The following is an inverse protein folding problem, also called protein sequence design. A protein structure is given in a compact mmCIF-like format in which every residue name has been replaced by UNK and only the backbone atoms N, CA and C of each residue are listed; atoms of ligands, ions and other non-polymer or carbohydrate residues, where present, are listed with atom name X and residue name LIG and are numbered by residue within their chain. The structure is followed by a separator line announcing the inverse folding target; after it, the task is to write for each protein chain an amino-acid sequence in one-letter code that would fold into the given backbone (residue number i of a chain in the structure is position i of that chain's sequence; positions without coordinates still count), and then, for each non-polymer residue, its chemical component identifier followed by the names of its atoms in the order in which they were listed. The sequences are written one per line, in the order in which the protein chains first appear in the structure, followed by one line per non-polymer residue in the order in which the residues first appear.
data_IF_041360108835
#
_entry.id   IF_041360108835
#
_cell.length_a   1.000
_cell.length_b   1.000
_cell.length_c   1.000
_cell.angle_alpha   90.00
_cell.angle_beta   90.00
_cell.angle_gamma   90.00
#
_symmetry.space_group_name_H-M   'P 1'
#
loop_
_entity.id
_entity.type
_entity.pdbx_description
1 polymer ?
#
# COMPACT_ATOMS: atom_id res chain seq x y z
N UNK A 1 -15.59 2.52 -6.45
CA UNK A 1 -14.73 2.55 -8.08
C UNK A 1 -15.07 1.25 -8.73
N UNK A 2 -15.50 1.52 -10.28
CA UNK A 2 -15.84 0.74 -11.07
C UNK A 2 -15.12 -0.50 -11.24
N UNK A 3 -15.36 -1.97 -11.24
CA UNK A 3 -14.68 -2.88 -11.22
C UNK A 3 -13.61 -3.05 -12.57
N UNK A 4 -13.89 -2.20 -13.44
CA UNK A 4 -13.03 -2.05 -14.57
C UNK A 4 -11.71 -1.25 -14.41
N UNK A 5 -11.90 -0.26 -13.97
CA UNK A 5 -10.89 0.86 -13.32
C UNK A 5 -9.67 0.12 -12.25
N UNK A 6 -10.46 -0.74 -11.25
CA UNK A 6 -9.88 -1.53 -10.13
C UNK A 6 -9.20 -2.73 -11.27
N UNK A 7 -9.48 -2.92 -11.89
CA UNK A 7 -8.68 -4.48 -12.59
C UNK A 7 -7.52 -3.48 -13.59
N UNK A 8 -7.74 -2.50 -13.96
CA UNK A 8 -7.03 -1.82 -14.76
C UNK A 8 -5.95 -1.18 -14.30
N UNK A 9 -6.11 -1.02 -12.92
CA UNK A 9 -5.18 -0.14 -11.61
C UNK A 9 -4.84 -1.20 -11.21
N UNK A 10 -5.14 -2.56 -10.89
CA UNK A 10 -4.23 -3.62 -10.81
C UNK A 10 -3.10 -4.29 -11.63
N UNK A 11 -3.49 -4.45 -12.85
CA UNK A 11 -3.05 -4.88 -14.04
C UNK A 11 -1.32 -3.78 -14.21
N UNK A 12 -2.01 -2.46 -14.24
CA UNK A 12 -1.22 -1.53 -13.90
C UNK A 12 0.36 -1.59 -13.26
N UNK A 13 -0.19 -1.55 -11.82
CA UNK A 13 0.35 -1.87 -10.58
C UNK A 13 1.63 -2.93 -10.97
N UNK A 14 1.00 -4.06 -11.67
CA UNK A 14 2.20 -5.27 -11.59
C UNK A 14 2.97 -5.31 -12.90
N UNK A 15 2.36 -4.63 -13.66
CA UNK A 15 3.74 -4.65 -15.08
C UNK A 15 4.31 -3.58 -14.79
N UNK A 16 3.44 -2.27 -14.07
CA UNK A 16 4.60 -0.90 -13.91
C UNK A 16 5.91 -1.46 -12.73
N UNK A 17 5.27 -2.60 -11.84
CA UNK A 17 6.78 -3.06 -10.83
C UNK A 17 7.24 -4.02 -11.49
N UNK A 18 6.80 -4.37 -12.26
CA UNK A 18 7.92 -5.20 -12.71
C UNK A 18 8.92 -4.96 -14.07
N UNK A 19 8.33 -3.92 -14.64
CA UNK A 19 9.11 -3.17 -15.56
C UNK A 19 9.99 -2.18 -14.97
N UNK A 20 9.83 -1.86 -13.95
CA UNK A 20 10.44 -0.69 -12.85
C UNK A 20 11.97 -1.72 -12.66
N UNK A 21 11.55 -2.75 -12.07
CA UNK A 21 12.39 -3.71 -11.90
C UNK A 21 13.79 -4.00 -12.39
N UNK A 22 12.62 -4.76 -13.94
CA UNK A 22 13.59 -4.77 -15.08
C UNK A 22 14.65 -3.59 -15.66
N UNK A 23 13.71 -2.61 -15.65
CA UNK A 23 14.71 -1.26 -16.18
C UNK A 23 15.82 -1.09 -15.10
N UNK A 24 15.44 -1.10 -13.96
CA UNK A 24 16.78 -0.89 -12.87
C UNK A 24 17.58 -1.91 -12.76
N UNK A 25 17.46 -3.16 -13.32
CA UNK A 25 18.68 -4.56 -13.54
C UNK A 25 19.24 -3.80 -14.56
N UNK A 26 18.58 -3.56 -15.27
CA UNK A 26 19.00 -3.09 -16.81
C UNK A 26 20.33 -1.93 -16.90
N UNK A 27 19.97 -1.18 -15.89
CA UNK A 27 20.33 -0.09 -15.26
C UNK A 27 21.79 0.07 -14.58
N UNK A 28 21.47 -0.46 -13.33
CA UNK A 28 22.85 -1.54 -12.33
C UNK A 28 23.24 -2.52 -12.32
N UNK A 29 22.93 -3.11 -13.58
CA UNK A 29 23.89 -4.50 -13.50
C UNK A 29 23.68 -5.44 -12.73
N UNK A 30 25.02 -6.04 -12.58
CA UNK A 30 25.43 -7.02 -11.28
C UNK A 30 24.96 -6.30 -10.02
N UNK A 31 24.93 -5.27 -9.63
CA UNK A 31 24.90 -4.70 -8.38
C UNK A 31 23.19 -5.51 -7.84
N UNK A 32 22.27 -4.97 -8.84
CA UNK A 32 20.78 -5.51 -7.95
C UNK A 32 20.68 -7.19 -7.91
N UNK A 33 21.52 -7.56 -8.79
CA UNK A 33 21.70 -9.30 -8.63
C UNK A 33 22.56 -9.70 -7.74
N UNK A 34 23.18 -8.63 -6.81
CA UNK A 34 24.28 -9.28 -5.69
C UNK A 34 23.42 -10.28 -4.91
N UNK A 35 23.27 -11.21 -4.31
CA UNK A 35 23.08 -12.19 -3.49
C UNK A 35 22.67 -11.72 -2.31
N UNK A 36 23.17 -10.03 -1.69
CA UNK A 36 23.06 -9.16 -0.72
C UNK A 36 21.97 -8.85 -0.78
N UNK A 37 21.46 -8.32 -2.50
CA UNK A 37 20.80 -7.01 -2.66
C UNK A 37 19.17 -8.13 -2.98
N UNK A 38 19.77 -9.18 -4.01
CA UNK A 38 18.93 -10.03 -4.71
C UNK A 38 17.53 -9.16 -5.34
N UNK A 39 17.37 -8.54 -6.36
CA UNK A 39 16.40 -7.36 -6.82
C UNK A 39 15.37 -7.14 -5.46
N UNK A 40 15.92 -6.72 -4.55
CA UNK A 40 15.40 -6.54 -3.25
C UNK A 40 13.50 -7.38 -2.78
N UNK A 41 14.04 -8.19 -3.24
CA UNK A 41 12.88 -9.83 -3.01
C UNK A 41 12.56 -9.46 -1.56
N UNK A 42 10.76 -9.61 -1.02
CA UNK A 42 10.60 -10.00 -0.13
C UNK A 42 10.32 -11.86 0.25
N UNK A 43 10.95 -12.16 1.15
CA UNK A 43 10.37 -13.62 1.90
C UNK A 43 10.49 -13.72 3.13
N UNK A 44 10.03 -14.81 3.60
CA UNK A 44 9.58 -14.72 5.45
C UNK A 44 11.15 -15.27 5.88
N UNK A 45 11.14 -14.22 6.81
CA UNK A 45 12.39 -14.34 8.10
C UNK A 45 12.59 -15.87 8.27
N UNK A 46 14.00 -16.12 8.94
CA UNK A 46 14.20 -17.05 10.07
C UNK A 46 13.31 -17.80 10.98
N UNK A 47 11.95 -16.46 11.46
CA UNK A 47 10.86 -16.52 12.48
C UNK A 47 9.92 -17.40 11.55
N UNK A 48 9.79 -17.60 10.03
CA UNK A 48 9.00 -18.71 9.85
C UNK A 48 8.00 -17.17 8.96
N UNK A 49 7.12 -18.34 8.38
CA UNK A 49 5.95 -17.85 7.55
C UNK A 49 4.74 -17.27 8.45
N UNK A 50 4.56 -17.95 9.56
CA UNK A 50 3.55 -17.14 10.39
C UNK A 50 3.61 -15.83 10.72
N UNK A 51 4.75 -15.76 11.53
CA UNK A 51 5.25 -14.45 11.53
C UNK A 51 5.37 -13.46 10.89
N UNK A 52 6.14 -13.97 9.77
CA UNK A 52 5.72 -12.61 8.80
C UNK A 52 4.63 -12.42 7.81
N UNK A 53 3.73 -13.46 7.74
CA UNK A 53 1.62 -13.07 7.76
C UNK A 53 1.38 -12.04 8.79
N UNK A 54 1.61 -12.33 9.99
CA UNK A 54 1.46 -11.66 11.14
C UNK A 54 1.80 -9.92 10.96
N UNK A 55 3.00 -9.82 10.65
CA UNK A 55 4.12 -8.99 10.61
C UNK A 55 3.62 -7.86 9.28
N UNK A 56 3.43 -8.65 8.11
CA UNK A 56 2.70 -8.01 7.20
C UNK A 56 1.43 -7.51 6.90
N UNK A 57 0.57 -8.25 7.94
CA UNK A 57 -0.82 -7.99 8.53
C UNK A 57 -0.85 -6.18 9.57
N UNK A 58 -0.24 -6.82 10.54
CA UNK A 58 -0.04 -5.76 10.96
C UNK A 58 0.54 -4.57 10.19
N UNK A 59 1.48 -4.25 9.84
CA UNK A 59 2.50 -3.12 9.32
C UNK A 59 1.05 -2.45 7.79
N UNK A 60 0.51 -3.71 7.05
CA UNK A 60 -0.23 -3.10 6.21
C UNK A 60 -1.73 -2.48 6.80
N UNK A 61 -2.47 -2.89 8.21
CA UNK A 61 -3.35 -2.68 9.08
C UNK A 61 -3.01 -0.98 9.24
N UNK A 62 -1.75 -0.67 10.64
CA UNK A 62 -1.46 0.21 10.91
C UNK A 62 -1.45 1.24 9.99
N UNK A 63 -0.72 0.74 8.72
CA UNK A 63 -0.58 1.90 7.35
C UNK A 63 -1.98 2.59 7.06
N UNK A 64 -2.36 1.28 6.21
CA UNK A 64 -4.47 2.12 5.98
C UNK A 64 -5.18 2.51 7.15
N UNK A 65 -4.98 2.47 8.05
CA UNK A 65 -5.28 2.85 9.47
C UNK A 65 -5.21 4.61 9.39
N UNK A 66 -3.65 4.40 9.31
CA UNK A 66 -2.92 5.66 9.66
C UNK A 66 -3.39 6.43 8.15
N UNK A 67 -3.24 6.06 7.17
CA UNK A 67 -3.59 7.20 5.60
C UNK A 67 -4.98 7.50 6.25
N UNK A 68 -6.58 6.41 6.87
CA UNK A 68 -7.57 6.93 6.52
C UNK A 68 -7.99 7.88 7.63
N UNK A 69 -7.33 7.81 8.66
CA UNK A 69 -7.29 8.66 9.96
C UNK A 69 -6.68 10.21 9.18
N UNK A 70 -5.47 10.04 8.78
CA UNK A 70 -4.80 11.62 8.32
C UNK A 70 -5.75 12.17 7.05
N UNK A 71 -6.11 11.29 6.26
CA UNK A 71 -6.61 11.83 4.78
C UNK A 71 -7.80 12.40 5.11
N UNK A 72 -8.68 11.75 5.96
CA UNK A 72 -10.20 12.33 6.68
C UNK A 72 -10.09 13.04 7.49
N UNK A 73 -8.63 13.89 7.81
CA UNK A 73 -8.90 14.96 8.64
C UNK A 73 -8.95 16.02 8.28
N UNK A 74 -9.49 16.95 8.27
CA UNK A 74 -9.07 18.44 7.38
C UNK A 74 -7.38 19.09 7.51
N UNK A 75 -7.02 18.90 9.02
CA UNK A 75 -6.07 19.83 9.29
C UNK A 75 -4.52 18.76 8.90
N UNK A 76 -5.27 17.37 8.89
CA UNK A 76 -3.71 16.20 8.73
C UNK A 76 -3.81 16.30 7.04
N UNK A 77 -4.86 16.07 6.59
CA UNK A 77 -5.03 15.59 5.04
C UNK A 77 -3.96 15.94 4.25
N UNK A 78 -3.39 17.28 4.06
CA UNK A 78 -2.22 17.49 3.57
C UNK A 78 -0.77 17.05 3.87
N UNK A 79 -0.94 16.16 4.88
CA UNK A 79 0.76 15.43 5.38
C UNK A 79 0.49 13.75 5.74
N UNK A 80 -0.87 13.39 4.71
CA UNK A 80 -0.52 12.57 4.59
C UNK A 80 0.35 11.61 4.01
N UNK A 81 0.67 12.05 2.93
CA UNK A 81 1.77 11.62 2.42
C UNK A 81 2.74 11.19 3.48
N UNK A 82 3.79 12.30 3.93
CA UNK A 82 4.25 12.78 4.89
C UNK A 82 4.50 11.24 5.95
N UNK A 83 3.02 11.24 6.43
CA UNK A 83 3.13 10.20 7.37
C UNK A 83 3.08 8.70 7.27
N UNK A 84 2.71 8.53 6.03
CA UNK A 84 2.69 7.08 5.31
C UNK A 84 4.16 6.74 4.93
N UNK A 85 4.95 7.62 4.01
CA UNK A 85 6.61 7.31 3.60
C UNK A 85 6.97 7.41 5.41
N UNK A 86 6.98 8.46 6.44
CA UNK A 86 7.67 7.97 7.85
C UNK A 86 7.03 6.36 8.42
N UNK A 87 6.18 6.06 8.29
CA UNK A 87 5.76 5.22 8.75
C UNK A 87 6.60 3.34 7.94
N UNK A 88 6.42 3.81 6.28
CA UNK A 88 6.75 3.11 5.52
C UNK A 88 8.38 2.73 5.46
N UNK A 89 9.33 4.12 6.25
CA UNK A 89 10.34 3.86 6.40
C UNK A 89 10.78 3.01 7.83
N UNK A 90 10.18 3.62 8.75
CA UNK A 90 10.17 3.20 10.19
C UNK A 90 9.69 1.25 9.85
N UNK A 91 9.15 0.62 9.10
CA UNK A 91 8.60 -0.25 8.46
C UNK A 91 9.73 -1.10 7.84
N UNK A 92 10.57 -0.12 6.79
CA UNK A 92 11.97 -0.89 6.28
C UNK A 92 12.82 -1.35 7.59
N UNK A 93 12.86 -0.34 8.45
CA UNK A 93 13.91 -0.81 9.51
C UNK A 93 13.34 -1.62 9.82
N UNK A 94 12.64 -1.52 11.03
CA UNK A 94 11.60 -2.66 11.90
C UNK A 94 11.42 -3.96 11.37
N UNK A 95 10.43 -4.08 10.01
CA UNK A 95 9.84 -4.84 9.83
C UNK A 95 10.28 -6.37 8.99
N UNK A 96 11.62 -5.65 8.11
CA UNK A 96 12.20 -6.50 7.25
C UNK A 96 12.78 -7.50 7.55
N UNK A 97 13.34 -7.51 8.71
CA UNK A 97 13.92 -9.07 9.26
C UNK A 97 12.56 -10.13 9.60
N UNK A 98 11.58 -9.65 9.32
CA UNK A 98 10.65 -10.70 9.96
C UNK A 98 9.94 -11.15 8.53
N UNK A 99 9.96 -10.20 7.47
CA UNK A 99 8.94 -10.55 6.36
C UNK A 99 9.71 -10.27 4.94
N UNK A 100 10.77 -9.45 5.29
CA UNK A 100 11.58 -8.46 3.85
C UNK A 100 10.72 -7.14 3.71
N UNK A 101 9.18 -6.99 4.57
CA UNK A 101 8.75 -5.83 4.06
C UNK A 101 8.12 -5.38 3.40
N UNK A 102 6.73 -5.73 2.56
CA UNK A 102 6.18 -5.71 1.51
C UNK A 102 4.92 -4.92 1.21
N UNK A 103 4.09 -4.95 2.25
CA UNK A 103 2.83 -4.44 1.93
C UNK A 103 1.71 -4.27 0.72
N UNK A 104 2.79 -5.06 -0.30
CA UNK A 104 2.33 -4.74 -1.64
C UNK A 104 2.38 -5.97 -2.67
N UNK A 105 1.60 -6.60 -2.67
CA UNK A 105 1.15 -7.94 -4.09
C UNK A 105 2.20 -7.62 -4.79
N UNK A 106 1.78 -6.48 -5.65
CA UNK A 106 2.55 -6.11 -6.66
C UNK A 106 4.28 -5.89 -6.68
N UNK A 107 5.12 -5.47 -5.62
CA UNK A 107 5.62 -4.93 -5.43
C UNK A 107 6.48 -6.51 -5.15
N UNK A 108 6.17 -7.25 -4.45
CA UNK A 108 6.74 -8.56 -3.96
C UNK A 108 6.42 -9.39 -5.40
N UNK A 109 5.34 -9.59 -6.19
CA UNK A 109 5.71 -10.54 -7.32
C UNK A 109 6.33 -9.61 -8.49
N UNK A 110 6.96 -8.24 -8.43
CA UNK A 110 7.84 -7.56 -9.62
C UNK A 110 9.34 -7.65 -9.13
N UNK A 111 9.55 -8.21 -7.43
CA UNK A 111 10.81 -8.79 -7.48
C UNK A 111 11.38 -10.17 -7.44
N UNK A 112 10.09 -10.57 -7.17
CA UNK A 112 9.98 -12.57 -7.18
C UNK A 112 10.35 -12.87 -8.60
N UNK A 113 9.92 -12.02 -9.71
CA UNK A 113 10.28 -12.48 -10.82
C UNK A 113 11.45 -12.82 -11.68
N UNK A 114 12.67 -11.89 -11.03
CA UNK A 114 14.04 -11.91 -11.28
C UNK A 114 14.51 -12.86 -10.85
N UNK A 115 14.01 -12.40 -9.63
CA UNK A 115 14.79 -12.94 -8.07
C UNK A 115 15.06 -14.59 -8.15
N UNK A 116 14.05 -15.24 -9.13
CA UNK A 116 13.38 -16.17 -9.14
C UNK A 116 12.86 -17.14 -7.82
N UNK A 117 12.66 -16.03 -6.86
CA UNK A 117 12.40 -16.99 -5.51
C UNK A 117 10.68 -16.91 -5.08
N UNK A 118 9.84 -17.67 -4.88
CA UNK A 118 8.33 -18.36 -4.72
C UNK A 118 7.80 -18.28 -3.48
N UNK A 119 9.13 -18.51 -2.65
CA UNK A 119 8.96 -18.93 -1.28
C UNK A 119 8.08 -17.74 -0.51
N UNK A 120 6.69 -18.59 -0.16
CA UNK A 120 5.64 -17.71 0.83
C UNK A 120 5.20 -16.66 0.25
N UNK A 121 5.10 -16.34 -1.21
CA UNK A 121 4.74 -15.37 -2.45
C UNK A 121 3.11 -15.70 -1.47
N UNK A 122 2.44 -16.48 -1.56
CA UNK A 122 0.77 -16.16 -1.28
C UNK A 122 0.65 -15.25 0.12
N UNK A 123 1.42 -15.36 0.81
CA UNK A 123 0.94 -14.32 2.21
C UNK A 123 1.54 -12.87 1.95
N UNK A 124 2.18 -12.93 1.37
CA UNK A 124 2.20 -11.27 0.52
C UNK A 124 0.93 -11.08 -0.30
N UNK A 125 0.30 -11.75 -0.53
CA UNK A 125 -0.93 -11.76 -1.53
C UNK A 125 -2.14 -11.37 -0.10
N UNK A 126 -2.17 -12.52 0.81
CA UNK A 126 -3.26 -12.19 1.71
C UNK A 126 -3.18 -11.89 2.77
N UNK A 127 -1.89 -11.33 3.48
CA UNK A 127 -1.69 -10.70 4.26
C UNK A 127 -2.12 -9.11 4.58
N UNK A 128 -1.33 -8.41 3.55
CA UNK A 128 -1.58 -6.90 3.26
C UNK A 128 -3.06 -6.46 3.18
N UNK A 129 -3.36 -7.83 2.14
CA UNK A 129 -5.00 -7.37 1.87
C UNK A 129 -6.32 -7.46 2.93
N UNK A 130 -5.87 -8.55 3.73
CA UNK A 130 -6.68 -8.44 5.00
C UNK A 130 -6.43 -7.57 6.08
N UNK A 131 -5.16 -6.89 5.91
CA UNK A 131 -4.90 -5.99 6.92
C UNK A 131 -5.71 -4.43 6.62
N UNK A 132 -5.30 -4.27 5.50
CA UNK A 132 -6.53 -3.00 5.45
C UNK A 132 -7.71 -3.14 5.07
N UNK A 133 -8.46 -4.55 4.62
CA UNK A 133 -9.65 -4.45 5.01
C UNK A 133 -10.24 -3.94 6.30
N UNK A 134 -9.41 -4.50 7.14
CA UNK A 134 -9.73 -5.24 8.59
C UNK A 134 -9.83 -3.60 9.20
N UNK A 135 -8.64 -2.76 8.70
CA UNK A 135 -8.13 -1.27 8.63
C UNK A 135 -9.18 -0.29 8.48
N UNK A 136 -10.16 -0.85 7.14
CA UNK A 136 -11.36 -0.09 7.00
C UNK A 136 -12.36 -0.20 7.27
N UNK A 137 -12.72 -1.38 7.79
CA UNK A 137 -14.05 -1.98 8.95
C UNK A 137 -13.86 -1.66 10.17
N UNK A 138 -12.56 -1.16 10.92
CA UNK A 138 -12.53 -0.74 12.39
C UNK A 138 -12.57 1.02 12.18
N UNK A 139 -11.95 1.35 10.79
CA UNK A 139 -12.45 2.82 10.35
C UNK A 139 -13.30 3.38 10.20
N UNK A 140 -14.31 2.20 9.64
CA UNK A 140 -16.12 2.81 9.40
C UNK A 140 -16.82 2.69 10.73
N UNK A 141 -16.53 1.67 11.64
CA UNK A 141 -16.94 2.01 12.80
C UNK A 141 -16.82 2.47 13.53
N UNK A 142 -15.70 3.01 14.02
CA UNK A 142 -14.93 4.30 14.87
C UNK A 142 -15.62 5.72 14.46
N UNK A 143 -15.94 5.62 12.65
CA UNK A 143 -15.98 7.05 12.42
C UNK A 143 -16.92 6.98 11.48
N UNK A 144 -17.68 6.21 11.01
CA UNK A 144 -18.70 6.23 10.16
C UNK A 144 -18.74 6.37 8.61
N UNK A 145 -18.15 7.21 8.36
CA UNK A 145 -17.71 7.80 6.77
C UNK A 145 -15.98 7.50 6.30
N UNK A 146 -16.06 7.55 5.12
CA UNK A 146 -14.85 7.30 4.48
C UNK A 146 -15.27 8.79 3.49
N UNK A 147 -14.20 9.02 3.37
CA UNK A 147 -14.17 10.36 2.35
C UNK A 147 -13.00 9.98 1.11
N UNK A 148 -13.73 10.73 -0.03
CA UNK A 148 -12.77 10.79 -1.31
C UNK A 148 -11.52 11.02 -1.05
N UNK A 149 -10.49 10.10 -1.55
CA UNK A 149 -8.93 9.81 -1.59
C UNK A 149 -8.13 10.86 -2.14
N UNK A 150 -9.48 11.76 -3.58
CA UNK A 150 -8.75 12.59 -4.11
C UNK A 150 -8.84 14.00 -3.22
N UNK A 151 -7.91 14.52 -3.37
CA UNK A 151 -7.09 15.90 -2.64
C UNK A 151 -8.17 17.26 -3.18
N UNK A 152 -8.49 17.34 -4.71
CA UNK A 152 -8.73 18.38 -5.10
C UNK A 152 -10.10 17.97 -5.91
N UNK A 153 -11.22 18.57 -5.63
CA UNK A 153 -12.60 18.33 -6.46
C UNK A 153 -12.75 19.36 -6.59
N UNK A 154 -12.08 20.18 -7.09
CA UNK A 154 -11.98 21.70 -7.64
C UNK A 154 -12.39 21.54 -9.63
N UNK A 155 -12.22 20.99 -9.98
CA UNK A 155 -12.59 20.75 -11.46
C UNK A 155 -13.88 20.19 -12.20
N UNK A 156 -14.42 20.45 -13.15
CA UNK A 156 -15.41 20.49 -13.87
C UNK A 156 -15.62 18.68 -14.23
N UNK A 157 -14.66 17.70 -13.56
CA UNK A 157 -14.81 16.24 -14.25
C UNK A 157 -15.22 15.67 -13.14
N UNK A 158 -16.23 14.40 -13.80
CA UNK A 158 -16.64 13.16 -12.58
C UNK A 158 -15.00 12.99 -11.72
N UNK A 159 -15.70 12.75 -10.62
CA UNK A 159 -14.24 12.28 -10.07
C UNK A 159 -14.38 10.09 -10.29
N UNK A 160 -12.71 10.44 -10.46
CA UNK A 160 -12.80 8.72 -11.03
C UNK A 160 -12.79 7.55 -10.07
N UNK A 161 -12.90 8.35 -8.64
CA UNK A 161 -13.69 7.53 -7.77
C UNK A 161 -15.19 7.12 -7.74
N UNK A 162 -16.02 8.11 -8.28
CA UNK A 162 -17.46 8.33 -8.09
C UNK A 162 -17.80 8.46 -6.99
N UNK A 163 -17.43 9.42 -6.11
CA UNK A 163 -17.56 9.35 -5.07
C UNK A 163 -18.95 10.28 -4.67
N UNK A 164 -19.80 10.60 -5.10
CA UNK A 164 -20.64 11.84 -5.41
C UNK A 164 -20.61 13.42 -4.71
N UNK A 165 -19.33 13.42 -4.63
CA UNK A 165 -19.14 14.75 -4.30
C UNK A 165 -20.00 15.84 -5.26
N UNK A 166 -20.70 16.48 -4.37
CA UNK A 166 -21.72 17.69 -5.13
C UNK A 166 -20.86 18.70 -5.13
N UNK A 167 -20.92 19.51 -5.83
CA UNK A 167 -19.83 20.83 -5.46
C UNK A 167 -20.72 22.04 -4.61
N UNK A 168 -21.86 21.74 -4.12
CA UNK A 168 -22.51 22.70 -3.59
C UNK A 168 -22.96 22.38 -2.17
N UNK A 169 -22.11 21.01 -1.35
CA UNK A 169 -22.10 20.65 -0.40
C UNK A 169 -20.98 20.90 0.58
N UNK A 170 -20.27 22.01 1.34
CA UNK A 170 -19.02 22.27 1.68
C UNK A 170 -20.15 21.48 2.73
N UNK A 171 -20.31 20.47 3.79
CA UNK A 171 -20.48 19.75 4.93
C UNK A 171 -18.69 19.96 5.37
N UNK A 172 -18.95 20.65 6.54
CA UNK A 172 -17.61 20.55 6.82
C UNK A 172 -17.41 19.05 7.87
N UNK A 173 -16.06 19.08 7.29
CA UNK A 173 -15.66 17.28 7.90
C UNK A 173 -15.10 18.02 9.08
N UNK A 174 -16.41 17.07 9.86
CA UNK A 174 -16.78 16.98 11.30
C UNK A 174 -15.94 15.88 11.83
N UNK A 175 -14.65 16.28 12.06
CA UNK A 175 -13.82 15.72 13.27
C UNK A 175 -13.71 16.70 14.18
N UNK A 176 -14.40 17.30 14.87
CA UNK A 176 -14.33 17.75 16.31
C UNK A 176 -14.00 17.71 16.89
N UNK A 177 -12.82 18.18 17.46
CA UNK A 177 -11.83 18.32 18.43
C UNK A 177 -11.28 16.48 18.95
#
# INVERSE_FOLDING_TARGET
MPAWDACFYTVAQFLGGLAGVLLTAALLGPWLADPSVNYAVTVPGPDGQTVAFLAELLTSFVLMLAVLITSNTHRAARFTGLVAGALTAIYVIVESPYSGMSMNPARTFSSAVPAQMWRGLWLYFAAPLSGMVLAGEVYLLSFGRVYCGKLHHENDKRCIFHCGHDKGREEPLVLAA
#
